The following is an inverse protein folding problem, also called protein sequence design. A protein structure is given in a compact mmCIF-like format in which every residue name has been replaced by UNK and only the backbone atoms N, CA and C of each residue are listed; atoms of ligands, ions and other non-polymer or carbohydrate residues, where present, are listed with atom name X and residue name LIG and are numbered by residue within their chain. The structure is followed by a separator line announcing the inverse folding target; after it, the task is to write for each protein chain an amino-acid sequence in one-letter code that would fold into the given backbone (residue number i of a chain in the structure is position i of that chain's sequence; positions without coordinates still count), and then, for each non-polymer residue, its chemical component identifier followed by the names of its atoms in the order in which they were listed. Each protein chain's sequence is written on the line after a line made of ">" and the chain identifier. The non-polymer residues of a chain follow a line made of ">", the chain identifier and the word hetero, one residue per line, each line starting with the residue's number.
data_IF_766124127117
#
_entry.id   IF_766124127117
#
_cell.length_a   1.000
_cell.length_b   1.000
_cell.length_c   1.000
_cell.angle_alpha   90.00
_cell.angle_beta   90.00
_cell.angle_gamma   90.00
#
_symmetry.space_group_name_H-M   'P 1'
#
loop_
_entity.id
_entity.type
_entity.pdbx_description
1 polymer ?
#
# COMPACT_ATOMS: atom_id res chain seq x y z
N UNK A 1 -16.02 19.51 -11.41
CA UNK A 1 -14.90 20.12 -11.86
C UNK A 1 -13.28 19.92 -11.13
N UNK A 2 -13.15 19.04 -9.45
CA UNK A 2 -11.59 19.29 -8.71
C UNK A 2 -11.06 17.89 -9.46
N UNK A 3 -11.78 16.42 -9.16
CA UNK A 3 -10.97 15.36 -9.41
C UNK A 3 -9.68 15.26 -11.00
N UNK A 4 -10.27 15.52 -11.94
CA UNK A 4 -9.41 15.69 -13.31
C UNK A 4 -7.98 16.25 -12.88
N UNK A 5 -8.33 17.80 -12.51
CA UNK A 5 -7.03 18.79 -12.45
C UNK A 5 -6.40 18.36 -11.05
N UNK A 6 -6.77 17.70 -10.12
CA UNK A 6 -5.63 16.92 -9.06
C UNK A 6 -4.71 15.86 -9.78
N UNK A 7 -5.61 15.14 -10.41
CA UNK A 7 -4.78 14.06 -11.05
C UNK A 7 -3.87 14.45 -12.25
N UNK A 8 -4.38 15.30 -12.98
CA UNK A 8 -3.28 15.93 -13.74
C UNK A 8 -2.19 16.66 -13.45
N UNK A 9 -2.47 17.05 -12.21
CA UNK A 9 -1.20 17.80 -11.63
C UNK A 9 -0.41 17.19 -10.62
N UNK A 10 -1.26 15.92 -9.90
CA UNK A 10 -0.76 14.98 -9.44
C UNK A 10 0.74 14.11 -10.49
N UNK A 11 0.09 13.82 -11.49
CA UNK A 11 1.14 13.19 -12.65
C UNK A 11 1.96 14.34 -13.34
N UNK A 12 1.59 15.44 -13.27
CA UNK A 12 3.07 16.82 -13.62
C UNK A 12 3.83 16.90 -12.77
N UNK A 13 3.19 16.61 -11.06
CA UNK A 13 4.35 16.53 -10.28
C UNK A 13 5.24 15.36 -10.14
N UNK A 14 4.65 14.35 -10.52
CA UNK A 14 5.54 13.03 -10.27
C UNK A 14 6.51 13.22 -11.55
N UNK A 15 6.31 13.50 -12.58
CA UNK A 15 6.88 13.61 -13.95
C UNK A 15 8.19 14.77 -13.86
N UNK A 16 7.52 15.77 -13.38
CA UNK A 16 9.05 16.63 -12.64
C UNK A 16 9.45 16.55 -11.34
N UNK A 17 9.22 15.50 -10.91
CA UNK A 17 10.10 15.50 -9.63
C UNK A 17 11.02 14.29 -9.90
N UNK A 18 10.74 13.59 -11.04
CA UNK A 18 11.72 12.47 -11.80
C UNK A 18 12.47 13.09 -12.83
N UNK A 19 12.26 14.18 -13.25
CA UNK A 19 12.77 15.21 -14.43
C UNK A 19 13.77 15.92 -13.99
N UNK A 20 13.43 16.59 -12.90
CA UNK A 20 14.16 17.57 -11.90
C UNK A 20 15.01 16.93 -10.70
N UNK A 21 15.41 15.80 -10.51
CA UNK A 21 16.04 14.92 -9.81
C UNK A 21 15.97 14.66 -8.47
N UNK A 22 14.98 15.71 -8.26
CA UNK A 22 14.71 15.76 -6.74
C UNK A 22 13.99 14.37 -5.35
N UNK A 23 15.17 13.69 -5.80
CA UNK A 23 14.60 12.15 -4.66
C UNK A 23 14.07 12.14 -3.12
N UNK A 24 13.98 13.75 -2.71
CA UNK A 24 12.89 13.82 -1.84
C UNK A 24 11.45 13.44 -1.86
N UNK A 25 11.03 13.95 -3.30
CA UNK A 25 9.68 13.14 -3.97
C UNK A 25 9.24 11.98 -3.72
N UNK A 26 10.32 11.30 -4.05
CA UNK A 26 10.61 9.38 -4.85
C UNK A 26 10.06 8.59 -3.48
N UNK A 27 11.10 9.10 -1.97
CA UNK A 27 10.92 8.31 -1.71
C UNK A 27 9.88 8.11 -0.12
N UNK A 28 9.21 9.07 -0.44
CA UNK A 28 8.34 9.37 0.50
C UNK A 28 7.25 8.32 -0.47
N UNK A 29 6.65 8.33 -1.22
CA UNK A 29 5.74 7.76 -2.09
C UNK A 29 6.02 6.39 -1.77
N UNK A 30 7.29 5.52 -2.00
CA UNK A 30 7.87 4.33 -1.98
C UNK A 30 7.62 3.82 -0.92
N UNK A 31 7.87 4.50 0.05
CA UNK A 31 7.91 4.14 1.82
C UNK A 31 6.69 3.66 2.23
N UNK A 32 5.87 4.08 1.38
CA UNK A 32 4.03 4.52 1.70
C UNK A 32 3.41 3.17 1.14
N UNK A 33 3.62 3.12 0.02
CA UNK A 33 3.22 1.95 -1.01
C UNK A 33 3.73 0.48 -0.39
N UNK A 34 5.40 0.43 -0.12
CA UNK A 34 6.02 -0.75 0.63
C UNK A 34 5.39 -1.07 1.82
N UNK A 35 4.88 0.03 2.76
CA UNK A 35 4.32 -0.33 4.42
C UNK A 35 2.70 -0.61 3.92
N UNK A 36 1.79 -0.24 2.98
CA UNK A 36 1.03 -0.58 2.44
C UNK A 36 0.70 -2.56 2.07
N UNK A 37 1.80 -2.47 1.14
CA UNK A 37 1.79 -4.01 0.70
C UNK A 37 1.86 -4.81 2.03
N UNK A 38 3.13 -4.66 2.80
CA UNK A 38 3.54 -5.36 3.65
C UNK A 38 2.55 -5.90 4.41
N UNK A 39 2.06 -4.29 5.10
CA UNK A 39 0.96 -5.21 6.01
C UNK A 39 -0.28 -5.15 5.40
N UNK A 40 -0.93 -5.37 4.52
CA UNK A 40 -1.91 -6.36 3.62
C UNK A 40 -1.56 -7.53 3.24
N UNK A 41 -0.48 -7.88 3.04
CA UNK A 41 0.11 -9.38 3.16
C UNK A 41 0.04 -10.28 4.60
N UNK A 42 0.91 -9.39 5.40
CA UNK A 42 0.81 -9.77 6.96
C UNK A 42 -0.68 -10.02 7.37
N UNK A 43 -2.15 -9.09 7.50
CA UNK A 43 -2.93 -9.08 7.74
C UNK A 43 -3.64 -10.69 7.29
N UNK A 44 -3.95 -10.41 5.76
CA UNK A 44 -4.30 -11.62 5.14
C UNK A 44 -3.57 -13.16 5.71
N UNK A 45 -2.30 -13.38 5.86
CA UNK A 45 -1.82 -14.31 6.31
C UNK A 45 -2.11 -14.33 8.10
N UNK A 46 -2.45 -13.68 8.43
CA UNK A 46 -2.84 -13.65 9.76
C UNK A 46 -3.62 -14.00 10.25
N UNK A 47 -5.13 -13.55 9.32
CA UNK A 47 -6.21 -14.17 9.08
C UNK A 47 -6.16 -15.33 8.60
N UNK A 48 -5.84 -16.09 7.75
CA UNK A 48 -5.75 -17.52 7.07
C UNK A 48 -5.57 -18.32 8.12
N UNK A 49 -4.33 -17.77 9.32
CA UNK A 49 -3.79 -18.57 10.29
C UNK A 49 -4.65 -18.99 11.80
N UNK A 50 -5.85 -17.34 11.66
CA UNK A 50 -6.93 -17.64 12.90
C UNK A 50 -7.75 -18.53 12.30
N UNK A 51 -8.40 -18.45 10.91
CA UNK A 51 -9.37 -18.99 10.56
C UNK A 51 -9.05 -20.78 10.70
N UNK A 52 -8.06 -20.94 10.11
CA UNK A 52 -7.40 -22.42 10.25
C UNK A 52 -7.32 -22.93 11.58
N UNK A 53 -6.83 -21.94 12.45
CA UNK A 53 -6.61 -22.60 14.17
C UNK A 53 -7.95 -22.84 14.81
N UNK A 54 -9.09 -21.83 14.75
CA UNK A 54 -10.56 -21.85 14.51
C UNK A 54 -11.15 -22.66 14.67
N UNK A 55 -10.53 -23.38 12.77
CA UNK A 55 -11.48 -24.38 12.43
C UNK A 55 -11.13 -26.00 12.98
N UNK A 56 -9.99 -25.84 13.26
CA UNK A 56 -9.01 -26.46 14.18
C UNK A 56 -9.32 -27.30 15.65
N UNK A 57 -9.84 -26.45 16.31
CA UNK A 57 -10.06 -25.98 17.55
C UNK A 57 -11.62 -26.62 17.98
N UNK A 58 -12.49 -26.07 16.77
CA UNK A 58 -13.88 -26.30 16.90
C UNK A 58 -13.87 -28.05 16.60
N UNK A 59 -13.35 -28.19 15.36
CA UNK A 59 -13.03 -29.93 15.39
C UNK A 59 -12.88 -30.92 16.24
N UNK A 60 -12.00 -30.16 16.89
CA UNK A 60 -11.49 -30.96 18.36
C UNK A 60 -11.96 -30.87 19.41
N UNK A 61 -13.01 -29.82 19.40
CA UNK A 61 -14.36 -30.08 20.82
C UNK A 61 -15.54 -30.55 20.86
#
# INVERSE_FOLDING_TARGET
>A
MGKIIDKTKGKIKQAAGVLTGDKSLEREGERDEQKGKVKGAVEDVKKAVKDAKDAVKDAVK
#
